data_IF_994799045240
#
_entry.id   IF_994799045240
#
_cell.length_a   1.000
_cell.length_b   1.000
_cell.length_c   1.000
_cell.angle_alpha   90.00
_cell.angle_beta   90.00
_cell.angle_gamma   90.00
#
_symmetry.space_group_name_H-M   'P 1'
#
loop_
_entity.id
_entity.type
_entity.pdbx_description
1 polymer ?
#
# COMPACT_ATOMS: atom_id res chain seq x y z
N UNK A 1 -24.15 -1.90 0.44
CA UNK A 1 -23.07 -2.29 -0.51
C UNK A 1 -24.15 -2.13 -1.98
N UNK A 2 -22.97 -1.53 -3.36
CA UNK A 2 -23.84 -0.88 -4.28
C UNK A 2 -23.96 -1.62 -5.44
N UNK A 3 -22.88 -1.06 -6.57
CA UNK A 3 -22.49 -2.13 -7.78
C UNK A 3 -20.92 -1.90 -7.67
N UNK A 4 -20.48 -2.93 -8.54
CA UNK A 4 -18.93 -2.57 -9.57
C UNK A 4 -18.73 -2.69 -10.82
N UNK A 5 -17.92 -2.31 -11.09
CA UNK A 5 -17.77 -2.32 -12.69
C UNK A 5 -16.00 -2.74 -12.77
N UNK A 6 -15.72 -3.36 -13.59
CA UNK A 6 -14.80 -4.07 -14.23
C UNK A 6 -14.47 -3.60 -15.67
N UNK A 7 -12.85 -3.81 -15.52
CA UNK A 7 -12.64 -3.32 -16.84
C UNK A 7 -12.81 -3.90 -18.23
N UNK A 8 -13.90 -4.62 -18.20
CA UNK A 8 -14.69 -5.67 -19.18
C UNK A 8 -16.15 -4.65 -19.40
N UNK A 9 -16.21 -3.73 -18.64
CA UNK A 9 -17.33 -2.93 -18.91
C UNK A 9 -18.39 -4.17 -18.01
N UNK A 10 -18.23 -5.13 -17.41
CA UNK A 10 -19.33 -5.96 -16.82
C UNK A 10 -19.60 -5.20 -15.22
N UNK A 11 -21.30 -4.46 -15.46
CA UNK A 11 -21.59 -4.16 -13.71
C UNK A 11 -22.01 -5.20 -13.03
N UNK A 12 -21.35 -5.59 -11.51
CA UNK A 12 -22.16 -6.32 -10.82
C UNK A 12 -22.33 -5.69 -9.78
N UNK A 13 -23.53 -6.76 -9.26
CA UNK A 13 -24.17 -6.24 -7.88
C UNK A 13 -23.20 -6.61 -7.09
N UNK A 14 -22.94 -6.07 -6.13
CA UNK A 14 -22.10 -6.37 -4.74
C UNK A 14 -22.91 -6.66 -3.53
N UNK A 15 -23.44 -8.24 -2.75
CA UNK A 15 -24.56 -9.01 -2.24
C UNK A 15 -23.43 -8.69 -0.52
N UNK A 16 -24.02 -8.52 0.51
CA UNK A 16 -23.52 -8.57 1.66
C UNK A 16 -23.07 -9.66 1.99
N UNK A 17 -21.90 -10.21 2.42
CA UNK A 17 -21.18 -11.45 2.73
C UNK A 17 -21.80 -12.33 4.14
N UNK A 18 -21.02 -11.26 5.23
CA UNK A 18 -21.42 -11.48 6.23
C UNK A 18 -21.81 -9.72 7.47
N UNK A 19 -22.25 -10.11 8.54
CA UNK A 19 -22.55 -8.34 8.97
C UNK A 19 -21.48 -7.48 8.91
N UNK A 20 -21.79 -6.22 9.14
CA UNK A 20 -20.52 -5.30 9.58
C UNK A 20 -20.13 -5.65 10.70
N UNK A 21 -18.95 -5.64 11.04
CA UNK A 21 -18.45 -5.86 12.45
C UNK A 21 -18.40 -4.47 13.20
N UNK A 22 -19.00 -4.94 14.52
CA UNK A 22 -18.65 -3.71 15.42
C UNK A 22 -19.40 -2.24 15.01
N UNK A 23 -19.00 -1.14 15.04
CA UNK A 23 -19.42 0.07 14.87
C UNK A 23 -19.33 0.15 13.15
N UNK A 24 -18.85 -0.56 11.85
CA UNK A 24 -18.55 -0.06 11.09
C UNK A 24 -19.76 0.15 10.10
N UNK A 25 -19.22 1.02 9.26
CA UNK A 25 -20.50 1.77 8.59
C UNK A 25 -19.99 1.63 7.18
N UNK A 26 -21.12 2.00 6.07
CA UNK A 26 -20.93 1.49 4.89
C UNK A 26 -19.76 2.93 4.65
N UNK A 27 -19.15 3.70 3.47
CA UNK A 27 -18.98 4.39 3.24
C UNK A 27 -19.52 5.76 2.60
N UNK A 28 -20.43 5.55 2.16
CA UNK A 28 -21.24 6.05 1.46
C UNK A 28 -22.49 6.76 2.87
N UNK A 29 -22.56 6.43 3.40
CA UNK A 29 -23.15 6.51 4.88
C UNK A 29 -22.67 7.82 5.61
N UNK A 30 -20.97 7.16 5.98
CA UNK A 30 -20.31 8.18 6.40
C UNK A 30 -20.40 9.29 5.99
N UNK A 31 -19.68 9.26 4.23
CA UNK A 31 -20.05 10.48 4.08
C UNK A 31 -21.22 11.60 3.96
N UNK A 32 -22.80 10.81 3.57
CA UNK A 32 -23.80 11.72 3.47
C UNK A 32 -23.97 12.17 5.08
N UNK A 33 -23.50 11.37 6.48
CA UNK A 33 -23.63 11.47 7.59
C UNK A 33 -23.04 13.09 7.69
N UNK A 34 -21.22 13.01 7.61
CA UNK A 34 -20.41 14.18 7.55
C UNK A 34 -20.91 15.19 6.67
N UNK A 35 -21.41 15.15 5.47
CA UNK A 35 -21.88 16.79 4.42
C UNK A 35 -23.57 16.86 5.14
N UNK A 36 -24.52 16.12 5.97
CA UNK A 36 -25.17 16.81 6.76
C UNK A 36 -24.93 17.46 7.95
N UNK A 37 -24.14 16.87 9.02
CA UNK A 37 -23.49 17.37 9.89
C UNK A 37 -23.13 19.04 9.63
N UNK A 38 -21.75 18.50 8.15
CA UNK A 38 -20.89 20.48 7.82
C UNK A 38 -22.48 21.02 7.55
N UNK A 39 -22.96 21.17 6.51
CA UNK A 39 -24.54 21.38 6.25
C UNK A 39 -24.63 22.55 7.50
N UNK A 40 -25.28 21.96 8.50
CA UNK A 40 -25.86 22.19 9.85
C UNK A 40 -25.36 23.08 10.44
N UNK A 41 -23.81 22.76 10.55
CA UNK A 41 -22.98 23.60 11.24
C UNK A 41 -22.89 24.51 10.39
N UNK A 42 -22.79 25.27 8.88
CA UNK A 42 -22.65 26.34 8.40
C UNK A 42 -24.09 26.68 8.05
N UNK A 43 -24.95 26.71 8.72
CA UNK A 43 -26.30 27.18 8.28
C UNK A 43 -27.22 26.75 7.08
N UNK A 44 -26.64 25.91 6.31
CA UNK A 44 -27.09 25.45 4.99
C UNK A 44 -28.25 24.36 5.20
N UNK A 45 -29.42 24.64 5.70
CA UNK A 45 -30.35 23.82 5.71
C UNK A 45 -30.66 23.14 4.28
N UNK A 46 -30.33 23.19 2.99
CA UNK A 46 -30.18 22.55 1.76
C UNK A 46 -29.61 21.59 1.69
N UNK A 47 -28.54 20.79 2.17
CA UNK A 47 -27.84 20.47 2.27
C UNK A 47 -28.63 18.51 2.50
N UNK A 48 -29.60 18.49 3.19
CA UNK A 48 -30.38 17.22 3.45
C UNK A 48 -30.79 17.32 2.26
N UNK A 49 -31.20 18.00 1.25
CA UNK A 49 -31.65 18.13 0.11
C UNK A 49 -30.98 17.54 -1.17
N UNK A 50 -29.88 18.04 -1.06
CA UNK A 50 -28.38 17.46 -1.48
C UNK A 50 -28.12 15.94 -1.66
N UNK A 51 -28.35 15.31 0.39
CA UNK A 51 -27.92 14.04 0.10
C UNK A 51 -29.10 13.39 0.36
N UNK A 52 -30.12 13.20 -0.04
CA UNK A 52 -31.44 12.30 0.16
C UNK A 52 -31.66 11.07 0.30
N UNK A 53 -30.45 10.14 0.38
CA UNK A 53 -30.39 8.73 0.24
C UNK A 53 -30.39 8.26 1.55
N UNK A 54 -31.66 7.31 1.18
CA UNK A 54 -32.27 6.36 2.08
C UNK A 54 -30.79 5.01 2.24
N UNK A 55 -30.54 4.59 0.98
CA UNK A 55 -29.66 3.42 0.64
C UNK A 55 -28.83 3.56 -0.80
N UNK A 56 -28.52 2.60 -0.55
CA UNK A 56 -27.14 2.42 -1.99
C UNK A 56 -27.64 2.45 -3.11
N UNK A 57 -29.20 1.65 -3.59
CA UNK A 57 -30.21 1.71 -4.56
C UNK A 57 -30.22 3.43 -5.06
N UNK A 58 -30.42 3.83 -4.12
CA UNK A 58 -30.98 5.51 -4.35
C UNK A 58 -29.57 5.64 -4.78
N UNK A 59 -28.62 6.07 -4.95
CA UNK A 59 -27.49 6.41 -5.11
C UNK A 59 -26.89 6.37 -6.29
N UNK A 60 -27.31 4.73 -6.68
CA UNK A 60 -27.07 4.14 -8.25
C UNK A 60 -27.86 4.53 -8.78
N UNK A 61 -29.34 4.75 -8.79
CA UNK A 61 -30.41 5.42 -9.48
C UNK A 61 -29.90 7.00 -9.71
N UNK A 62 -29.79 7.71 -9.05
CA UNK A 62 -29.35 8.94 -9.49
C UNK A 62 -28.09 9.01 -10.29
N UNK A 63 -27.02 8.09 -9.89
CA UNK A 63 -25.95 7.85 -10.75
C UNK A 63 -26.36 7.49 -12.16
N UNK A 64 -27.17 6.25 -12.44
CA UNK A 64 -27.53 5.83 -13.54
C UNK A 64 -28.21 7.01 -14.34
N UNK A 65 -29.16 7.65 -14.29
CA UNK A 65 -29.75 8.81 -14.66
C UNK A 65 -28.73 10.00 -15.22
N UNK A 66 -27.60 10.59 -14.73
CA UNK A 66 -26.51 10.89 -15.32
C UNK A 66 -26.05 10.51 -16.34
N UNK A 67 -26.08 9.03 -16.81
CA UNK A 67 -25.29 8.56 -17.24
C UNK A 67 -26.40 8.48 -19.25
N UNK A 68 -28.01 8.95 -18.84
CA UNK A 68 -28.97 9.04 -19.77
C UNK A 68 -27.87 9.65 -20.99
N UNK A 69 -28.36 9.33 -22.46
CA UNK A 69 -28.65 9.07 -23.94
C UNK A 69 -26.50 9.45 -24.09
N UNK A 70 -25.25 8.66 -22.98
CA UNK A 70 -24.32 9.13 -23.38
C UNK A 70 -23.75 7.71 -23.84
N UNK A 71 -22.73 8.03 -24.17
CA UNK A 71 -22.18 6.82 -25.04
C UNK A 71 -21.68 5.33 -24.04
N UNK A 72 -21.97 5.49 -22.66
CA UNK A 72 -21.96 4.82 -21.24
C UNK A 72 -23.30 4.67 -20.77
N UNK A 73 -24.85 4.93 -21.61
CA UNK A 73 -25.80 4.74 -20.25
C UNK A 73 -26.20 3.58 -20.26
N UNK A 74 -26.53 3.53 -18.67
CA UNK A 74 -26.91 2.56 -18.10
C UNK A 74 -28.48 2.91 -17.30
N UNK A 75 -29.25 3.41 -18.22
CA UNK A 75 -30.29 4.15 -17.45
C UNK A 75 -31.40 2.17 -17.73
N UNK A 76 -30.92 1.32 -18.36
CA UNK A 76 -31.45 0.09 -18.31
C UNK A 76 -31.36 -0.66 -17.61
N UNK A 77 -30.30 -0.54 -16.26
CA UNK A 77 -30.36 -1.73 -15.50
C UNK A 77 -30.52 -0.73 -14.08
N UNK A 78 -31.16 -1.79 -13.22
CA UNK A 78 -31.44 -1.91 -11.75
C UNK A 78 -30.65 -3.05 -11.39
N UNK A 79 -31.21 -2.85 -9.62
CA UNK A 79 -30.93 -4.18 -8.68
C UNK A 79 -31.39 -5.14 -8.93
N UNK A 80 -32.48 -4.88 -9.24
CA UNK A 80 -33.52 -6.38 -9.31
C UNK A 80 -33.21 -7.35 -10.70
N UNK A 81 -32.90 -6.23 -11.92
CA UNK A 81 -32.14 -6.92 -13.13
C UNK A 81 -30.97 -7.51 -12.70
N UNK A 82 -30.07 -6.75 -12.09
CA UNK A 82 -28.45 -7.04 -12.05
C UNK A 82 -28.57 -9.02 -10.67
N UNK A 83 -29.26 -8.53 -9.81
CA UNK A 83 -29.90 -10.25 -9.31
C UNK A 83 -30.52 -11.01 -9.55
N UNK A 84 -31.64 -10.98 -10.97
CA UNK A 84 -31.86 -11.59 -11.77
C UNK A 84 -30.96 -12.41 -12.90
N UNK A 85 -30.76 -11.91 -13.89
CA UNK A 85 -30.11 -11.81 -14.76
C UNK A 85 -28.15 -11.66 -14.79
N UNK A 86 -28.04 -11.79 -13.19
CA UNK A 86 -26.40 -11.20 -13.33
C UNK A 86 -25.88 -10.48 -13.88
N UNK A 87 -24.57 -10.21 -14.02
CA UNK A 87 -23.52 -8.55 -14.29
C UNK A 87 -24.39 -8.49 -15.75
N UNK A 88 -23.72 -7.48 -15.94
CA UNK A 88 -24.49 -6.77 -17.18
C UNK A 88 -23.58 -5.93 -18.18
N UNK A 89 -23.03 -5.85 -18.91
CA UNK A 89 -22.01 -5.01 -19.76
C UNK A 89 -22.71 -3.72 -20.40
N UNK A 90 -22.31 -2.36 -20.19
CA UNK A 90 -22.80 -1.32 -20.35
C UNK A 90 -21.96 -1.22 -21.54
N UNK A 91 -22.57 0.10 -23.10
CA UNK A 91 -23.98 0.51 -22.94
C UNK A 91 -25.34 -0.60 -22.48
N UNK A 92 -26.27 -0.26 -21.30
CA UNK A 92 -27.38 -1.05 -21.26
C UNK A 92 -29.02 0.14 -21.29
N UNK A 93 -28.82 1.12 -22.14
CA UNK A 93 -29.63 2.56 -21.91
C UNK A 93 -31.27 1.94 -21.92
N UNK A 94 -32.18 2.45 -21.41
CA UNK A 94 -33.54 2.11 -21.30
C UNK A 94 -34.19 1.50 -22.47
N UNK A 95 -34.87 0.31 -21.90
CA UNK A 95 -35.54 -0.87 -23.24
C UNK A 95 -34.91 -1.41 -23.72
N UNK A 96 -32.98 -1.31 -23.38
CA UNK A 96 -32.43 -2.73 -24.55
C UNK A 96 -32.86 -3.77 -23.64
N UNK A 97 -33.02 -4.95 -24.73
CA UNK A 97 -32.97 -5.99 -23.93
C UNK A 97 -31.51 -6.52 -23.31
N UNK A 98 -30.26 -6.25 -23.81
CA UNK A 98 -29.17 -6.91 -23.69
C UNK A 98 -27.71 -5.53 -23.55
N UNK A 99 -26.20 -5.88 -22.98
CA UNK A 99 -25.86 -4.82 -23.10
C UNK A 99 -24.83 -5.19 -24.29
N UNK A 100 -24.51 -3.82 -24.69
CA UNK A 100 -22.96 -4.16 -26.02
C UNK A 100 -21.72 -4.71 -25.55
N UNK A 101 -22.23 -5.70 -26.30
CA UNK A 101 -20.49 -6.60 -26.10
C UNK A 101 -19.45 -6.00 -26.90
N UNK A 102 -19.51 -4.89 -27.57
CA UNK A 102 -18.74 -3.96 -28.22
C UNK A 102 -19.21 -2.86 -28.33
N UNK A 103 -17.98 -1.87 -28.17
CA UNK A 103 -18.08 -0.16 -28.16
C UNK A 103 -18.11 0.04 -29.16
N UNK A 104 -18.81 1.24 -30.33
CA UNK A 104 -18.92 1.49 -31.68
C UNK A 104 -18.52 0.86 -32.31
N UNK A 105 -19.18 -0.72 -33.00
CA UNK A 105 -19.43 -1.30 -33.73
C UNK A 105 -20.24 -0.99 -34.70
N UNK A 106 -21.10 0.26 -34.75
CA UNK A 106 -21.54 1.15 -35.59
C UNK A 106 -20.19 2.28 -36.56
N UNK A 107 -19.42 2.05 -35.84
CA UNK A 107 -18.20 3.37 -36.33
C UNK A 107 -18.15 4.79 -35.73
N UNK A 108 -19.36 4.66 -35.04
CA UNK A 108 -20.02 5.82 -34.58
C UNK A 108 -18.72 6.07 -32.82
N UNK A 109 -18.33 7.72 -32.97
CA UNK A 109 -17.81 8.00 -31.84
C UNK A 109 -18.37 8.92 -30.81
N UNK A 110 -18.25 9.18 -29.57
CA UNK A 110 -18.91 10.42 -28.74
C UNK A 110 -18.16 11.54 -28.71
N UNK A 111 -18.09 12.42 -30.52
CA UNK A 111 -16.67 13.33 -31.16
C UNK A 111 -17.53 14.11 -31.95
N UNK A 112 -17.67 15.25 -32.01
CA UNK A 112 -18.38 16.16 -32.27
C UNK A 112 -18.91 15.88 -33.61
N UNK A 113 -18.21 15.07 -34.50
CA UNK A 113 -18.33 14.72 -35.99
C UNK A 113 -18.40 13.04 -36.35
N UNK A 114 -18.78 12.32 -34.60
CA UNK A 114 -19.10 10.98 -34.88
C UNK A 114 -17.30 10.28 -35.10
N UNK A 115 -16.53 10.44 -35.66
CA UNK A 115 -15.28 9.99 -35.46
C UNK A 115 -14.26 9.83 -34.44
N UNK A 116 -13.59 8.69 -34.69
CA UNK A 116 -12.28 8.33 -33.92
C UNK A 116 -11.27 9.58 -34.25
N UNK A 117 -10.81 10.10 -32.89
CA UNK A 117 -9.57 10.88 -32.71
C UNK A 117 -8.00 10.17 -32.81
N UNK A 118 -7.70 10.52 -33.67
CA UNK A 118 -6.08 10.29 -33.33
C UNK A 118 -5.31 11.54 -32.77
N UNK A 119 -4.85 11.21 -31.55
CA UNK A 119 -4.23 11.96 -30.47
C UNK A 119 -2.75 11.69 -31.04
N UNK A 120 -2.10 12.69 -31.35
CA UNK A 120 -0.39 12.33 -31.34
C UNK A 120 0.09 12.85 -29.87
N UNK A 121 0.66 12.16 -29.72
CA UNK A 121 1.17 11.86 -28.22
C UNK A 121 2.97 11.97 -28.24
N UNK A 122 3.12 13.12 -28.05
CA UNK A 122 4.83 13.56 -27.72
C UNK A 122 5.29 13.36 -26.65
N UNK A 123 6.52 12.47 -27.01
CA UNK A 123 7.39 12.09 -25.10
C UNK A 123 7.56 13.42 -24.66
N UNK A 124 6.97 13.43 -23.26
CA UNK A 124 7.64 13.80 -22.06
C UNK A 124 8.21 13.52 -21.09
N UNK A 125 9.48 14.28 -20.68
CA UNK A 125 10.20 13.59 -19.94
C UNK A 125 9.44 13.81 -18.30
N UNK A 126 9.84 13.27 -17.38
CA UNK A 126 10.10 13.29 -15.87
C UNK A 126 9.87 14.31 -15.57
N UNK A 127 8.86 15.12 -14.58
CA UNK A 127 9.19 15.95 -13.85
C UNK A 127 10.43 16.06 -12.73
N UNK A 128 11.02 14.84 -12.35
CA UNK A 128 11.84 14.65 -11.72
C UNK A 128 12.92 14.13 -11.81
N UNK A 129 13.87 14.90 -12.78
CA UNK A 129 15.23 14.90 -13.59
C UNK A 129 16.15 14.45 -13.48
N UNK A 130 16.51 13.58 -13.87
CA UNK A 130 17.91 12.95 -12.94
C UNK A 130 19.09 14.06 -13.11
N UNK A 131 20.09 13.56 -12.41
CA UNK A 131 20.86 14.59 -12.52
C UNK A 131 22.47 14.29 -11.95
N UNK A 132 23.48 15.03 -11.66
CA UNK A 132 24.57 14.51 -11.54
C UNK A 132 24.88 14.06 -9.66
N UNK A 133 24.07 14.95 -8.62
CA UNK A 133 24.02 15.01 -7.83
C UNK A 133 22.87 13.98 -7.07
N UNK A 134 21.87 13.70 -8.06
CA UNK A 134 20.44 12.19 -7.96
C UNK A 134 20.35 11.84 -9.24
N UNK A 135 21.75 10.62 -9.46
CA UNK A 135 22.28 9.60 -10.81
C UNK A 135 21.20 8.70 -11.15
N UNK A 136 20.16 8.14 -10.01
CA UNK A 136 19.67 7.00 -10.29
C UNK A 136 17.87 6.96 -10.19
N UNK A 137 17.62 6.76 -11.19
CA UNK A 137 15.99 7.02 -11.43
C UNK A 137 15.37 5.88 -10.66
N UNK A 138 14.69 5.98 -9.57
CA UNK A 138 14.20 5.40 -8.86
C UNK A 138 12.86 4.80 -8.80
N UNK A 139 12.47 3.74 -9.04
CA UNK A 139 11.10 2.83 -9.71
C UNK A 139 10.75 2.39 -8.36
N UNK A 140 8.79 2.44 -8.15
CA UNK A 140 8.08 2.33 -7.10
C UNK A 140 6.90 1.27 -7.93
N UNK A 141 6.86 -0.11 -7.24
CA UNK A 141 6.40 -0.71 -7.74
C UNK A 141 5.38 -1.87 -6.10
N UNK A 142 4.11 -1.89 -6.99
CA UNK A 142 3.99 -3.35 -6.45
C UNK A 142 4.37 -4.74 -5.80
N UNK A 143 4.64 -4.96 -5.02
CA UNK A 143 4.85 -6.80 -4.41
C UNK A 143 3.79 -7.48 -5.04
N UNK A 144 3.80 -8.47 -5.58
CA UNK A 144 2.86 -9.80 -5.87
C UNK A 144 1.49 -9.97 -4.88
N UNK A 145 2.31 -10.37 -4.00
CA UNK A 145 1.02 -10.51 -2.74
C UNK A 145 0.48 -9.12 -1.79
N UNK A 146 1.14 -7.84 -2.10
CA UNK A 146 0.53 -6.91 -1.23
C UNK A 146 -0.37 -5.83 -2.28
N UNK A 147 -1.05 -5.36 -1.32
CA UNK A 147 -2.26 -4.19 -1.97
C UNK A 147 -2.38 -3.06 -0.95
N UNK A 148 -2.58 -2.25 -1.10
CA UNK A 148 -3.27 -0.97 -0.26
C UNK A 148 -2.20 -0.22 0.78
N UNK A 149 -0.69 -0.33 0.29
CA UNK A 149 0.02 -0.32 1.95
C UNK A 149 0.03 -1.21 2.68
N UNK A 150 -0.20 -2.41 2.02
CA UNK A 150 -0.28 -3.49 3.27
C UNK A 150 -1.17 -3.56 4.18
N UNK A 151 -2.56 -2.30 4.27
CA UNK A 151 -3.35 -2.06 5.12
C UNK A 151 -4.39 -3.84 5.68
N UNK A 152 -4.39 -4.30 4.40
CA UNK A 152 -4.89 -5.97 4.64
C UNK A 152 -3.90 -7.07 4.93
N UNK A 153 -3.57 -6.77 3.96
CA UNK A 153 -2.56 -7.98 3.19
C UNK A 153 -1.33 -8.03 4.11
N UNK A 154 -1.05 -6.72 4.30
CA UNK A 154 0.19 -6.81 6.04
C UNK A 154 -0.24 -7.11 7.26
N UNK A 155 -1.51 -7.93 7.43
CA UNK A 155 -2.36 -8.63 8.65
C UNK A 155 -1.99 -10.17 8.81
N UNK A 156 -2.05 -10.42 7.56
CA UNK A 156 -2.11 -11.94 6.64
C UNK A 156 -0.75 -12.56 7.35
N UNK A 157 0.10 -13.36 7.82
CA UNK A 157 1.16 -13.79 8.13
C UNK A 157 2.15 -14.49 6.65
N UNK A 158 1.15 -15.33 5.78
CA UNK A 158 1.46 -16.03 4.78
C UNK A 158 1.82 -15.25 3.76
N UNK A 159 1.27 -14.21 3.51
CA UNK A 159 1.64 -12.76 2.36
C UNK A 159 2.46 -12.19 2.95
N UNK A 160 3.15 -11.66 3.68
CA UNK A 160 4.00 -11.37 4.30
C UNK A 160 5.64 -12.29 4.02
N UNK A 161 5.47 -13.23 3.76
CA UNK A 161 6.18 -14.11 4.13
C UNK A 161 7.15 -14.12 2.44
N UNK A 162 6.83 -13.25 1.58
CA UNK A 162 7.43 -13.56 0.50
C UNK A 162 8.39 -12.53 0.68
N UNK A 163 8.12 -11.23 0.98
CA UNK A 163 9.30 -10.18 0.76
C UNK A 163 9.30 -9.46 2.27
N UNK A 164 9.90 -10.08 3.22
CA UNK A 164 9.63 -9.30 4.77
C UNK A 164 10.46 -8.32 5.13
N UNK A 165 11.26 -7.83 4.33
CA UNK A 165 11.74 -6.59 4.30
C UNK A 165 11.86 -5.76 3.08
N UNK A 166 11.61 -4.38 2.85
CA UNK A 166 11.92 -3.56 2.09
C UNK A 166 13.01 -3.52 1.46
N UNK A 167 13.17 -4.39 0.13
CA UNK A 167 14.51 -4.29 -0.16
C UNK A 167 14.83 -3.16 -1.59
N UNK A 168 15.74 -2.74 -1.72
CA UNK A 168 16.34 -1.64 -3.03
C UNK A 168 16.67 -2.67 -3.56
N UNK A 169 15.83 -3.33 -5.14
CA UNK A 169 16.63 -3.80 -6.08
C UNK A 169 17.45 -2.69 -7.07
N UNK A 170 18.76 -3.17 -7.37
CA UNK A 170 19.49 -2.83 -7.86
C UNK A 170 20.53 -3.64 -9.18
N UNK A 171 20.65 -3.18 -10.43
CA UNK A 171 21.21 -3.58 -11.70
C UNK A 171 22.86 -3.67 -10.64
N UNK A 172 23.55 -5.52 -10.90
CA UNK A 172 25.01 -6.06 -9.84
C UNK A 172 25.90 -4.83 -10.59
N UNK A 173 26.20 -4.29 -11.70
CA UNK A 173 27.49 -3.60 -12.18
C UNK A 173 27.17 -2.02 -11.11
N UNK A 174 25.77 -1.67 -11.04
CA UNK A 174 25.63 -0.52 -10.57
C UNK A 174 26.25 -0.33 -9.03
N UNK A 175 26.29 -1.97 -8.23
CA UNK A 175 26.30 -2.05 -6.74
C UNK A 175 27.75 -2.08 -6.37
N UNK A 176 28.25 -2.87 -7.93
CA UNK A 176 29.71 -2.74 -8.09
C UNK A 176 30.40 -1.67 -7.93
N UNK A 177 29.75 -1.14 -8.98
CA UNK A 177 30.70 0.68 -8.99
C UNK A 177 30.34 1.71 -7.64
N UNK A 178 29.31 1.19 -6.83
CA UNK A 178 29.42 1.90 -5.31
C UNK A 178 29.80 0.98 -4.34
N UNK A 179 30.58 0.25 -4.32
CA UNK A 179 30.96 -0.90 -3.46
C UNK A 179 30.44 -1.22 -2.69
N UNK A 180 29.31 -1.56 -3.46
CA UNK A 180 27.84 -2.15 -2.53
C UNK A 180 27.67 -3.62 -2.91
N UNK A 181 27.25 -4.60 -1.89
CA UNK A 181 26.80 -6.37 -1.99
C UNK A 181 25.41 -6.17 -1.39
N UNK A 182 24.72 -7.21 -2.03
CA UNK A 182 23.72 -7.68 -1.68
C UNK A 182 23.30 -7.88 0.02
N UNK A 183 22.52 -7.28 0.40
CA UNK A 183 22.30 -7.41 2.37
C UNK A 183 22.87 -6.04 2.46
N UNK A 184 23.81 -5.37 2.32
CA UNK A 184 24.15 -4.09 2.63
C UNK A 184 22.95 -3.17 3.07
N UNK A 185 22.98 -2.73 4.39
CA UNK A 185 21.91 -1.38 3.99
C UNK A 185 22.83 -0.14 3.91
N UNK A 186 20.95 0.57 2.81
CA UNK A 186 21.54 1.88 2.32
C UNK A 186 20.71 2.73 2.75
N UNK A 187 21.02 4.21 2.42
CA UNK A 187 20.49 5.48 2.53
C UNK A 187 19.90 5.80 1.21
N UNK A 188 18.95 5.58 0.70
CA UNK A 188 17.84 6.25 -0.47
C UNK A 188 17.61 7.43 -0.60
N UNK A 189 17.94 9.03 -1.05
CA UNK A 189 17.34 10.27 -0.65
C UNK A 189 17.66 11.40 -1.80
N UNK A 190 16.97 12.23 -1.32
CA UNK A 190 17.03 13.08 -2.66
C UNK A 190 16.59 14.60 -1.67
N UNK A 191 16.20 15.69 -1.90
CA UNK A 191 15.83 16.72 -1.21
C UNK A 191 14.29 16.76 -0.73
N UNK A 192 13.69 15.61 -0.74
CA UNK A 192 12.59 15.77 -0.33
C UNK A 192 12.57 14.90 1.17
N UNK A 193 13.46 13.73 1.47
CA UNK A 193 13.43 13.01 2.27
C UNK A 193 14.28 11.93 2.26
N UNK A 194 14.55 10.75 3.14
CA UNK A 194 15.56 9.82 2.88
C UNK A 194 14.68 8.44 3.14
N UNK A 195 15.09 7.17 3.33
CA UNK A 195 14.99 5.72 3.29
C UNK A 195 15.78 5.18 3.49
N UNK A 196 16.09 4.28 4.84
CA UNK A 196 17.18 3.41 4.51
C UNK A 196 16.56 2.19 4.63
N UNK A 197 17.24 1.10 3.57
CA UNK A 197 16.45 -0.06 3.30
C UNK A 197 18.08 -0.94 2.80
N UNK A 198 17.25 -2.26 2.87
CA UNK A 198 18.76 -3.18 2.27
C UNK A 198 18.56 -3.17 0.94
N UNK A 199 19.69 -3.86 0.38
CA UNK A 199 19.98 -3.59 -1.06
C UNK A 199 19.85 -5.03 -1.35
N UNK A 200 19.55 -5.54 -3.12
CA UNK A 200 19.94 -6.50 -3.47
C UNK A 200 20.08 -6.90 -5.00
N UNK A 201 20.81 -7.73 -5.27
CA UNK A 201 20.88 -7.91 -6.77
C UNK A 201 19.88 -8.22 -7.73
N UNK A 202 19.85 -7.11 -8.74
CA UNK A 202 18.34 -7.56 -9.77
C UNK A 202 19.05 -7.30 -11.13
N UNK A 203 19.42 -7.98 -12.03
CA UNK A 203 20.12 -8.48 -12.89
C UNK A 203 18.90 -8.02 -14.64
N UNK A 204 18.01 -8.15 -14.27
CA UNK A 204 17.22 -7.62 -14.73
C UNK A 204 16.75 -6.37 -15.18
N UNK A 205 17.06 -5.40 -14.27
CA UNK A 205 16.86 -3.95 -13.92
C UNK A 205 17.94 -3.50 -15.17
N UNK A 206 17.76 -2.18 -16.06
CA UNK A 206 18.82 -1.43 -16.51
C UNK A 206 19.08 -0.52 -15.83
N UNK A 207 21.00 -0.22 -16.23
CA UNK A 207 21.46 0.45 -15.45
C UNK A 207 21.38 1.98 -15.23
N UNK A 208 21.83 2.33 -14.10
CA UNK A 208 21.13 3.73 -13.69
C UNK A 208 19.24 3.43 -12.95
N UNK A 209 18.99 2.39 -12.85
CA UNK A 209 18.01 2.16 -12.43
C UNK A 209 17.57 1.45 -11.04
N UNK A 210 17.04 2.05 -10.04
CA UNK A 210 16.74 1.12 -8.80
C UNK A 210 15.11 0.94 -8.72
N UNK A 211 14.51 -0.73 -7.97
CA UNK A 211 13.50 -0.28 -7.94
C UNK A 211 12.78 -0.79 -6.09
N UNK A 212 12.18 -0.38 -5.91
CA UNK A 212 11.77 -0.37 -4.22
C UNK A 212 10.31 -0.03 -4.44
N UNK A 213 9.33 -1.33 -3.78
CA UNK A 213 7.64 -1.69 -3.24
C UNK A 213 7.39 -0.51 -2.50
N UNK A 214 6.57 0.09 -3.12
CA UNK A 214 5.44 1.46 -2.20
C UNK A 214 4.94 0.76 -1.28
N UNK A 215 4.53 -0.83 -0.69
CA UNK A 215 3.95 -1.10 0.16
C UNK A 215 4.64 -0.58 1.28
N UNK A 216 5.90 -0.84 2.18
CA UNK A 216 6.87 -0.54 2.90
C UNK A 216 6.07 1.14 3.38
N UNK A 217 5.85 1.53 4.71
CA UNK A 217 5.55 2.47 5.01
C UNK A 217 5.55 2.33 6.76
N UNK A 218 4.99 3.68 7.22
CA UNK A 218 5.41 3.84 8.44
C UNK A 218 5.04 3.22 10.00
N UNK A 219 3.79 2.28 9.33
CA UNK A 219 3.15 1.13 9.73
C UNK A 219 3.92 -0.18 10.12
N UNK A 220 5.10 -0.24 9.07
CA UNK A 220 5.87 -1.59 9.08
C UNK A 220 7.59 -1.24 8.74
N UNK A 221 8.27 -0.12 9.23
CA UNK A 221 8.95 0.80 8.88
C UNK A 221 9.28 1.93 9.98
N UNK A 222 10.48 2.21 10.38
CA UNK A 222 11.19 3.77 10.96
C UNK A 222 10.95 5.06 9.41
N UNK A 223 9.89 4.71 8.40
CA UNK A 223 9.87 5.80 7.74
C UNK A 223 8.84 5.42 6.90
N UNK A 224 8.67 6.78 5.86
CA UNK A 224 7.10 6.81 4.90
C UNK A 224 7.76 5.38 3.76
N UNK A 225 8.12 5.02 3.91
CA UNK A 225 8.84 4.50 2.49
C UNK A 225 8.99 5.17 1.13
N UNK A 226 8.54 4.30 0.18
CA UNK A 226 9.12 5.25 -1.17
C UNK A 226 8.81 6.83 -1.05
N UNK A 227 7.26 6.62 -0.63
CA UNK A 227 6.44 7.97 -0.68
C UNK A 227 7.29 9.32 0.07
N UNK A 228 8.16 9.17 0.88
CA UNK A 228 9.21 9.92 1.00
C UNK A 228 9.82 10.83 0.18
N UNK A 229 10.15 10.36 -0.94
CA UNK A 229 11.37 10.67 -2.34
C UNK A 229 10.03 11.22 -3.31
N UNK A 230 9.03 10.68 -3.84
CA UNK A 230 8.09 11.18 -4.31
C UNK A 230 7.89 12.71 -4.76
N UNK A 231 7.68 13.30 -5.78
CA UNK A 231 7.34 14.85 -5.84
C UNK A 231 6.22 15.10 -6.09
N UNK A 232 5.80 15.82 -6.10
CA UNK A 232 4.35 16.85 -6.27
C UNK A 232 3.92 16.98 -7.47
N UNK A 233 4.94 16.76 -8.60
CA UNK A 233 4.26 16.69 -9.80
C UNK A 233 3.01 15.88 -10.23
N UNK A 234 1.90 16.63 -11.26
CA UNK A 234 0.95 16.09 -11.74
C UNK A 234 1.09 16.00 -13.09
N UNK A 235 0.16 15.33 -13.94
CA UNK A 235 -0.32 15.22 -15.21
C UNK A 235 -0.98 16.40 -15.43
N UNK A 236 -0.80 17.54 -16.30
CA UNK A 236 -1.60 18.40 -16.52
C UNK A 236 -3.27 18.26 -16.77
N UNK A 237 -3.37 16.95 -17.49
CA UNK A 237 -5.04 16.97 -17.89
C UNK A 237 -5.59 16.30 -16.76
N UNK A 238 -5.24 14.62 -16.60
CA UNK A 238 -6.12 14.01 -15.75
C UNK A 238 -5.62 14.07 -14.19
N UNK A 239 -4.68 14.88 -13.76
CA UNK A 239 -4.03 15.57 -12.75
C UNK A 239 -3.40 13.71 -11.56
N UNK A 240 -2.99 13.14 -12.64
CA UNK A 240 -2.38 12.00 -11.88
C UNK A 240 -0.64 12.24 -11.46
N UNK A 241 -0.80 11.90 -10.01
CA UNK A 241 0.31 12.20 -9.45
C UNK A 241 1.77 10.98 -10.47
N UNK A 242 3.25 11.69 -10.30
CA UNK A 242 4.02 11.42 -10.76
C UNK A 242 4.58 10.37 -9.70
N UNK A 243 4.16 9.10 -9.50
CA UNK A 243 4.06 8.14 -8.01
C UNK A 243 5.24 7.03 -8.26
N UNK A 244 6.12 6.81 -9.58
CA UNK A 244 6.40 5.69 -9.90
C UNK A 244 7.79 5.84 -10.03
N UNK A 245 8.46 7.16 -10.01
CA UNK A 245 9.60 7.21 -10.43
C UNK A 245 10.20 8.90 -9.74
N UNK A 246 11.51 8.91 -8.88
CA UNK A 246 11.93 9.56 -8.50
C UNK A 246 13.74 9.46 -9.05
N UNK A 247 14.25 10.88 -8.72
CA UNK A 247 15.22 11.40 -8.86
C UNK A 247 16.45 10.92 -7.19
N UNK A 248 17.54 10.02 -7.45
CA UNK A 248 17.50 9.33 -5.71
C UNK A 248 19.70 9.70 -6.08
N UNK A 249 20.00 9.93 -5.01
CA UNK A 249 21.63 9.36 -4.30
C UNK A 249 21.04 7.93 -3.61
N UNK A 250 21.75 7.07 -3.61
CA UNK A 250 21.76 5.89 -3.11
C UNK A 250 23.72 5.72 -2.12
N UNK A 251 23.49 5.78 -0.54
CA UNK A 251 24.83 5.80 -0.07
C UNK A 251 24.81 4.66 0.63
N UNK A 252 26.12 3.89 0.82
CA UNK A 252 26.62 2.52 1.89
C UNK A 252 25.89 3.01 3.35
N UNK A 253 24.79 2.74 4.53
CA UNK A 253 24.96 2.83 5.76
C UNK A 253 25.96 2.11 6.14
N UNK A 254 26.44 2.62 7.12
CA UNK A 254 27.36 1.64 8.52
C UNK A 254 26.67 1.57 9.40
N UNK A 255 25.88 0.97 9.86
CA UNK A 255 25.43 0.41 10.92
C UNK A 255 25.41 -1.19 11.43
N UNK A 256 26.63 -1.18 12.01
CA UNK A 256 27.49 -2.28 12.23
C UNK A 256 26.75 -3.26 13.50
N UNK A 257 25.95 -2.26 14.19
CA UNK A 257 25.13 -3.03 15.31
C UNK A 257 23.64 -3.49 15.15
N UNK A 258 23.32 -5.07 14.79
CA UNK A 258 22.13 -5.40 14.19
C UNK A 258 21.39 -6.37 15.46
N UNK A 259 20.05 -5.99 15.57
CA UNK A 259 19.17 -6.24 16.56
C UNK A 259 18.04 -7.34 15.63
N UNK A 260 17.09 -8.34 16.17
CA UNK A 260 16.20 -9.06 15.67
C UNK A 260 15.58 -9.59 16.70
N UNK A 261 14.17 -9.25 17.24
CA UNK A 261 13.47 -9.83 18.09
C UNK A 261 12.53 -10.59 17.52
N UNK A 262 11.81 -11.80 17.74
CA UNK A 262 11.05 -13.01 17.66
C UNK A 262 10.16 -13.12 18.73
N UNK A 263 8.77 -13.23 18.14
CA UNK A 263 7.75 -13.37 19.37
C UNK A 263 6.96 -14.35 18.23
N UNK A 264 6.21 -15.57 19.41
CA UNK A 264 5.47 -16.92 18.71
C UNK A 264 4.47 -15.81 19.29
N UNK A 265 2.83 -15.69 18.61
CA UNK A 265 1.89 -15.61 19.08
C UNK A 265 0.62 -16.45 18.91
N UNK A 266 -0.05 -16.95 20.43
CA UNK A 266 -1.33 -18.08 19.88
C UNK A 266 -2.17 -18.20 18.96
N UNK A 267 -2.64 -16.44 18.66
CA UNK A 267 -3.52 -15.99 17.84
C UNK A 267 -3.42 -14.94 16.77
N UNK A 268 -3.58 -14.35 15.46
CA UNK A 268 -3.63 -13.93 14.80
C UNK A 268 -4.17 -11.87 15.39
N UNK A 269 -5.00 -11.84 15.73
CA UNK A 269 -5.33 -10.59 17.31
C UNK A 269 -3.99 -10.04 17.76
N UNK A 270 -3.65 -11.13 19.21
CA UNK A 270 -2.23 -10.98 19.69
C UNK A 270 -1.20 -10.37 18.73
N UNK A 271 -0.87 -11.44 17.83
CA UNK A 271 0.45 -10.62 16.81
C UNK A 271 -0.09 -9.21 16.34
N UNK A 272 -1.23 -8.64 15.84
CA UNK A 272 -1.59 -7.31 15.41
C UNK A 272 -1.30 -6.80 16.15
N UNK A 273 -1.78 -7.24 17.53
CA UNK A 273 -1.98 -6.03 18.66
C UNK A 273 -0.21 -5.59 19.35
N UNK A 274 0.34 -6.60 19.07
CA UNK A 274 1.97 -6.63 19.15
C UNK A 274 2.64 -5.81 18.74
N UNK A 275 2.14 -5.99 17.15
CA UNK A 275 2.71 -5.25 16.12
C UNK A 275 2.76 -3.76 16.13
N UNK A 276 0.91 -3.52 16.48
CA UNK A 276 0.76 -2.12 16.78
C UNK A 276 1.82 -1.27 17.65
N UNK A 277 2.13 -2.01 19.32
CA UNK A 277 2.27 -1.27 20.37
C UNK A 277 4.22 -0.95 20.16
N UNK A 278 4.55 -2.77 19.29
CA UNK A 278 6.02 -2.51 18.50
C UNK A 278 6.07 -0.87 17.87
N UNK A 279 5.56 -0.85 16.74
CA UNK A 279 5.81 0.68 16.00
C UNK A 279 6.34 1.77 16.90
N UNK A 280 6.08 1.61 18.16
CA UNK A 280 6.46 3.03 19.02
C UNK A 280 7.79 2.95 18.76
N UNK A 281 8.50 1.48 19.02
CA UNK A 281 9.70 1.55 19.28
C UNK A 281 10.66 1.24 17.96
N UNK A 282 10.29 1.64 16.63
CA UNK A 282 10.97 2.45 15.03
C UNK A 282 11.55 3.39 15.02
N UNK A 283 11.31 4.59 15.62
CA UNK A 283 12.03 5.70 15.76
C UNK A 283 12.86 5.38 16.26
N UNK A 284 13.38 4.26 17.80
CA UNK A 284 14.43 4.47 18.00
C UNK A 284 16.03 4.30 16.99
N UNK A 285 15.68 3.79 15.78
CA UNK A 285 16.71 3.12 15.05
C UNK A 285 16.53 3.73 13.41
N UNK A 286 17.79 3.96 13.17
CA UNK A 286 18.70 4.48 12.09
C UNK A 286 17.63 3.97 10.79
N UNK A 287 17.34 2.28 11.37
CA UNK A 287 16.89 1.25 10.46
C UNK A 287 16.34 0.66 10.90
N UNK A 288 14.79 0.54 11.02
CA UNK A 288 14.13 -0.55 11.32
C UNK A 288 12.93 -0.95 10.82
N UNK A 289 12.11 -2.20 10.59
CA UNK A 289 11.55 -2.93 10.47
C UNK A 289 10.40 -3.55 11.02
N UNK A 290 9.22 -4.07 11.38
CA UNK A 290 8.29 -4.53 11.27
C UNK A 290 7.72 -6.12 10.20
N UNK A 291 7.61 -7.07 10.90
CA UNK A 291 6.84 -8.09 9.94
C UNK A 291 6.30 -9.21 10.45
N UNK A 292 5.48 -9.90 9.73
CA UNK A 292 4.87 -11.02 10.34
C UNK A 292 5.17 -12.30 9.87
N UNK A 293 4.72 -13.73 10.25
CA UNK A 293 5.63 -14.65 10.03
C UNK A 293 4.81 -15.84 10.29
N UNK A 294 5.12 -16.94 10.05
CA UNK A 294 4.65 -18.25 10.00
C UNK A 294 3.25 -18.52 9.54
N UNK A 295 3.25 -19.78 9.43
CA UNK A 295 1.98 -20.90 8.82
C UNK A 295 0.57 -21.16 8.93
N UNK A 296 1.03 -22.08 10.95
CA UNK A 296 0.47 -22.37 11.43
C UNK A 296 0.36 -21.36 12.99
N UNK A 297 1.26 -20.59 13.12
CA UNK A 297 0.81 -20.00 14.69
C UNK A 297 1.99 -18.22 13.79
N UNK A 298 1.45 -17.64 13.90
CA UNK A 298 1.39 -16.27 13.83
C UNK A 298 3.37 -15.82 15.06
N UNK A 299 3.78 -15.16 13.94
CA UNK A 299 5.53 -14.77 14.81
C UNK A 299 5.39 -13.02 14.07
N UNK A 300 5.66 -12.23 15.26
CA UNK A 300 6.12 -10.83 15.31
C UNK A 300 7.45 -10.71 14.98
N UNK A 301 8.11 -10.37 13.96
CA UNK A 301 9.22 -9.82 14.00
C UNK A 301 9.85 -8.38 13.84
N UNK A 302 10.89 -8.01 14.78
CA UNK A 302 11.58 -6.85 14.98
C UNK A 302 12.86 -6.90 14.30
N UNK A 303 13.32 -5.95 13.51
CA UNK A 303 14.87 -6.10 13.08
C UNK A 303 14.89 -4.27 13.60
N UNK A 304 16.31 -4.47 13.54
CA UNK A 304 16.89 -2.75 13.52
C UNK A 304 18.46 -2.69 13.19
N UNK A 305 19.01 -1.80 12.83
CA UNK A 305 20.37 -1.47 13.09
C UNK A 305 20.51 -0.08 13.23
N UNK A 306 21.64 -0.13 13.91
CA UNK A 306 22.49 1.25 14.47
C UNK A 306 23.79 1.32 14.47
N UNK A 307 24.38 2.67 14.18
CA UNK A 307 25.65 2.65 14.03
C UNK A 307 26.85 2.40 15.81
N UNK A 308 26.15 2.38 16.62
CA UNK A 308 26.15 2.44 17.83
C UNK A 308 25.57 1.14 18.34
N UNK A 309 25.87 0.40 19.71
CA UNK A 309 25.09 -0.27 20.41
C UNK A 309 24.07 -0.13 21.36
N UNK A 310 22.83 -0.34 21.12
CA UNK A 310 21.57 0.45 21.52
C UNK A 310 21.24 0.25 23.30
N UNK A 311 21.35 0.95 23.56
CA UNK A 311 21.06 1.43 24.80
C UNK A 311 20.61 0.70 25.51
N UNK A 312 20.61 0.51 26.83
CA UNK A 312 19.86 -0.92 27.60
C UNK A 312 18.35 -0.48 27.71
N UNK A 313 18.19 1.21 28.10
CA UNK A 313 16.55 1.25 28.29
C UNK A 313 15.61 1.14 26.90
N UNK A 314 16.18 1.08 25.75
CA UNK A 314 15.17 0.85 24.07
C UNK A 314 15.20 -1.10 24.32
N UNK A 315 16.52 -1.68 24.92
CA UNK A 315 16.50 -3.05 24.58
C UNK A 315 15.39 -3.54 26.08
N UNK A 316 15.73 -3.17 26.97
CA UNK A 316 14.37 -3.21 28.22
C UNK A 316 13.19 -3.15 27.69
N UNK A 317 12.90 -2.00 26.54
CA UNK A 317 11.21 -2.31 26.05
C UNK A 317 10.98 -3.22 25.52
N UNK A 318 11.66 -3.28 24.53
CA UNK A 318 11.79 -4.99 23.67
C UNK A 318 11.29 -5.72 24.30
N UNK A 319 12.53 -6.24 25.62
CA UNK A 319 12.51 -7.00 26.21
C UNK A 319 11.16 -7.42 26.69
N UNK A 320 10.18 -6.31 27.49
CA UNK A 320 9.07 -6.05 28.21
C UNK A 320 8.33 -6.68 27.02
N UNK A 321 8.25 -5.81 25.79
CA UNK A 321 7.33 -6.18 24.68
C UNK A 321 6.96 -7.54 24.24
N UNK A 322 8.29 -7.87 24.29
CA UNK A 322 8.15 -9.03 23.49
C UNK A 322 8.57 -10.66 24.29
N UNK A 323 8.29 -10.48 25.90
CA UNK A 323 7.67 -11.26 27.30
C UNK A 323 9.63 -11.66 27.02
N UNK A 324 10.28 -11.15 27.35
CA UNK A 324 11.64 -11.57 27.41
C UNK A 324 12.24 -11.28 28.43
N UNK A 325 11.67 -10.28 29.22
CA UNK A 325 12.33 -9.39 30.60
C UNK A 325 12.64 -10.81 31.54
N UNK A 326 13.50 -10.45 32.09
CA UNK A 326 14.41 -11.37 33.42
C UNK A 326 15.14 -12.32 33.00
N UNK A 327 15.95 -13.67 33.82
CA UNK A 327 16.57 -14.55 32.81
C UNK A 327 16.05 -16.00 33.16
N UNK A 328 14.92 -16.01 34.16
CA UNK A 328 14.65 -17.08 34.87
C UNK A 328 13.78 -18.12 33.30
N UNK A 329 14.80 -19.23 33.04
CA UNK A 329 14.52 -20.20 32.13
C UNK A 329 14.80 -19.43 30.18
N UNK A 330 15.42 -18.51 30.43
CA UNK A 330 16.68 -18.06 29.89
C UNK A 330 17.35 -18.79 29.11
N UNK A 331 17.80 -19.00 28.02
CA UNK A 331 19.02 -19.62 27.12
C UNK A 331 19.72 -18.54 27.09
N UNK A 332 21.05 -18.42 27.19
CA UNK A 332 22.03 -17.47 26.96
C UNK A 332 22.81 -17.25 26.20
N UNK A 333 23.55 -17.20 24.93
CA UNK A 333 24.50 -17.30 23.98
C UNK A 333 25.20 -16.01 24.45
N UNK A 334 26.77 -16.03 24.94
CA UNK A 334 26.96 -14.74 24.35
C UNK A 334 28.81 -15.40 23.69
N UNK A 335 28.65 -14.86 22.66
CA UNK A 335 30.30 -14.63 21.72
C UNK A 335 31.03 -13.22 21.95
N UNK A 336 31.99 -12.96 22.76
CA UNK A 336 32.56 -11.32 22.73
C UNK A 336 33.31 -11.10 21.33
N UNK A 337 34.24 -12.27 21.26
CA UNK A 337 35.01 -12.20 20.07
C UNK A 337 34.41 -11.68 19.01
N UNK A 338 33.38 -12.18 18.54
CA UNK A 338 32.30 -12.18 17.40
C UNK A 338 31.30 -10.94 17.43
N UNK A 339 31.03 -10.26 19.16
CA UNK A 339 30.59 -9.31 19.57
C UNK A 339 28.99 -10.01 18.83
N UNK A 340 28.77 -11.21 19.17
CA UNK A 340 27.22 -11.61 19.26
C UNK A 340 26.81 -11.82 21.08
N UNK A 341 25.49 -11.64 20.85
CA UNK A 341 24.34 -12.42 22.33
C UNK A 341 23.30 -12.37 21.38
N UNK A 342 22.50 -13.45 22.08
CA UNK A 342 21.62 -14.38 21.99
C UNK A 342 20.79 -14.71 22.92
N UNK A 343 19.55 -14.42 23.00
CA UNK A 343 18.65 -14.48 24.51
C UNK A 343 17.68 -15.51 23.67
N UNK A 344 16.77 -16.56 24.44
CA UNK A 344 16.32 -17.37 24.03
C UNK A 344 14.92 -17.54 25.36
N UNK A 345 13.67 -17.40 25.45
CA UNK A 345 12.95 -18.04 26.61
C UNK A 345 11.65 -18.66 25.73
N UNK A 346 11.32 -19.75 26.54
CA UNK A 346 10.10 -20.94 26.39
C UNK A 346 8.97 -19.76 27.20
N UNK A 347 8.25 -19.59 26.42
CA UNK A 347 6.82 -19.06 26.79
C UNK A 347 5.76 -19.72 26.80
N UNK A 348 5.55 -20.51 28.36
CA UNK A 348 4.39 -21.66 27.86
C UNK A 348 4.53 -22.99 28.03
N UNK A 349 5.90 -23.20 28.07
CA UNK A 349 6.50 -24.37 28.07
C UNK A 349 6.25 -24.55 26.11
N UNK A 350 7.19 -23.40 25.31
CA UNK A 350 7.18 -23.74 24.33
C UNK A 350 8.32 -22.47 23.97
#
# INVERSE_FOLDING_TARGET
>A
FGTVTNSERCITRVMPAVDAPGEARHDWEIVVDFARRLGRNLGNDGTAKLFPYADAEAIFNEHRETTRGRDLDITGLSYALLEADGPQQWPYPEGAATGKRRLYEDGRFPTADGKARFVPVEHQPTSDAISTALPISLLSGRLRDHWHGMSRTGTVPRLFNLEDEPLLAMHPCDMRHRGLESGDLVKVSNGRGEVAVRIAERAGLKKGRAWMPMHWGSQFMNSPGANALACDATDPYSRQPELKHAAVQIEKLDLPYTLAVVRSCDTQPEALEMMQRARALLAAFPYATLGLYGRKRPLVVFRAAAATATDATTIAALDRLFGMAGDDGAIIYADAARKVSKKAIALNGR
#
